data_IF_031598060280
#
_entry.id   IF_031598060280
#
_cell.length_a   1.000
_cell.length_b   1.000
_cell.length_c   1.000
_cell.angle_alpha   90.00
_cell.angle_beta   90.00
_cell.angle_gamma   90.00
#
_symmetry.space_group_name_H-M   'P 1'
#
loop_
_entity.id
_entity.type
_entity.pdbx_description
1 polymer ?
#
# COMPACT_ATOMS: atom_id res chain seq x y z
N UNK A 1 2.14 -1.79 13.54
CA UNK A 1 2.43 -2.64 12.59
C UNK A 1 2.92 -3.98 13.50
N UNK A 2 2.42 -5.53 13.24
CA UNK A 2 1.92 -6.44 13.74
C UNK A 2 3.85 -6.92 13.64
N UNK A 3 4.14 -7.30 14.70
CA UNK A 3 5.77 -7.25 14.82
C UNK A 3 6.52 -8.56 13.63
N UNK A 4 6.35 -7.72 12.34
CA UNK A 4 6.63 -8.61 11.16
C UNK A 4 7.61 -7.80 10.86
N UNK A 5 8.66 -8.52 10.17
CA UNK A 5 9.83 -7.51 9.27
C UNK A 5 9.26 -7.22 8.34
N UNK A 6 9.76 -6.47 7.39
CA UNK A 6 9.27 -6.50 5.91
C UNK A 6 9.90 -7.68 4.76
N UNK A 7 10.95 -8.59 5.14
CA UNK A 7 11.36 -9.45 4.93
C UNK A 7 10.85 -10.92 4.63
N UNK A 8 9.64 -10.70 6.04
CA UNK A 8 8.89 -11.63 6.49
C UNK A 8 7.75 -11.59 5.64
N UNK A 9 7.51 -10.26 5.41
CA UNK A 9 5.80 -10.20 4.87
C UNK A 9 6.01 -10.53 3.25
N UNK A 10 7.67 -10.18 2.52
CA UNK A 10 7.81 -10.48 1.66
C UNK A 10 7.96 -11.85 1.23
N UNK A 11 8.51 -12.77 2.07
CA UNK A 11 8.02 -14.34 2.29
C UNK A 11 7.17 -14.58 1.93
N UNK A 12 5.70 -14.34 2.87
CA UNK A 12 4.41 -14.63 2.81
C UNK A 12 4.12 -13.97 1.82
N UNK A 13 3.72 -12.98 0.63
CA UNK A 13 3.40 -12.79 -0.40
C UNK A 13 3.73 -13.15 -1.73
N UNK A 14 5.57 -13.53 -1.76
CA UNK A 14 5.90 -14.13 -2.65
C UNK A 14 7.09 -14.58 -2.33
N UNK A 15 6.90 -16.17 -2.37
CA UNK A 15 7.80 -17.08 -1.58
C UNK A 15 8.60 -17.52 -2.61
N UNK A 16 8.62 -17.36 -3.90
CA UNK A 16 9.55 -17.36 -4.58
C UNK A 16 10.25 -16.45 -5.56
N UNK A 17 10.15 -15.15 -5.18
CA UNK A 17 10.43 -13.74 -5.52
C UNK A 17 11.37 -13.04 -5.08
N UNK A 18 12.12 -11.88 -5.69
CA UNK A 18 12.65 -11.00 -4.84
C UNK A 18 11.68 -9.86 -4.50
N UNK A 19 10.73 -9.96 -3.48
CA UNK A 19 9.56 -9.18 -3.94
C UNK A 19 9.67 -8.09 -2.57
N UNK A 20 10.75 -8.16 -1.88
CA UNK A 20 11.49 -7.00 -0.80
C UNK A 20 11.78 -5.56 -1.48
N UNK A 21 12.31 -5.54 -2.49
CA UNK A 21 12.81 -4.72 -3.04
C UNK A 21 11.39 -3.70 -3.56
N UNK A 22 10.12 -4.55 -4.06
CA UNK A 22 8.98 -3.70 -4.62
C UNK A 22 8.01 -3.58 -3.32
N UNK A 23 8.35 -4.42 -2.14
CA UNK A 23 7.64 -3.74 -0.87
C UNK A 23 8.38 -2.64 0.29
N UNK A 24 9.57 -2.70 -0.29
CA UNK A 24 9.76 -1.54 0.71
C UNK A 24 10.25 -0.24 -0.42
N UNK A 25 9.22 -0.12 -2.15
CA UNK A 25 9.30 1.22 -2.22
C UNK A 25 7.57 1.11 -2.16
N UNK A 26 6.76 0.31 -1.73
CA UNK A 26 5.34 0.69 -1.60
C UNK A 26 5.34 1.39 -0.13
N UNK A 27 6.09 0.72 0.72
CA UNK A 27 5.79 1.68 1.85
C UNK A 27 6.35 2.88 2.19
N UNK A 28 7.47 2.85 1.10
CA UNK A 28 8.33 4.72 1.38
C UNK A 28 7.22 5.40 -0.16
N UNK A 29 5.61 5.03 -0.22
CA UNK A 29 4.93 5.87 -1.61
C UNK A 29 5.22 6.12 -2.48
N UNK A 30 6.41 5.49 -2.82
CA UNK A 30 7.30 5.35 -4.42
C UNK A 30 7.03 4.67 -5.25
N UNK A 31 5.88 3.56 -5.34
CA UNK A 31 5.47 2.96 -6.26
C UNK A 31 3.72 2.71 -6.03
N UNK A 32 3.16 2.66 -6.86
CA UNK A 32 1.81 2.57 -7.41
C UNK A 32 1.68 1.15 -7.57
N UNK A 33 0.66 -0.15 -6.88
CA UNK A 33 1.45 -1.10 -6.39
C UNK A 33 -0.72 -1.90 -7.45
N UNK A 34 -0.47 -2.78 -7.84
CA UNK A 34 -1.48 -3.43 -8.39
C UNK A 34 -2.29 -3.73 -7.52
N UNK A 35 -3.91 -3.36 -7.18
CA UNK A 35 -5.26 -4.17 -6.66
C UNK A 35 -4.76 -5.54 -6.10
N UNK A 36 -4.19 -6.68 -7.03
CA UNK A 36 -3.71 -8.18 -7.12
C UNK A 36 -2.23 -7.80 -5.35
N UNK A 37 -1.99 -6.78 -5.19
CA UNK A 37 -0.58 -6.83 -4.48
C UNK A 37 -1.50 -6.75 -3.16
N UNK A 38 -2.12 -5.36 -2.99
CA UNK A 38 -2.88 -4.76 -2.03
C UNK A 38 -3.50 -5.72 -1.25
N UNK A 39 -4.22 -6.47 -1.87
CA UNK A 39 -4.99 -8.14 -1.38
C UNK A 39 -4.12 -9.01 -0.94
N UNK A 40 -3.04 -9.14 -1.74
CA UNK A 40 -1.75 -10.44 -1.16
C UNK A 40 -1.34 -9.53 0.27
N UNK A 41 -0.62 -8.68 -0.02
CA UNK A 41 -0.38 -7.73 1.43
C UNK A 41 -1.07 -7.62 2.47
N UNK A 42 -2.70 -7.26 2.26
CA UNK A 42 -3.48 -7.96 3.28
C UNK A 42 -3.83 -8.62 3.59
N UNK A 43 -4.14 -9.89 3.03
CA UNK A 43 -3.79 -11.40 3.54
C UNK A 43 -2.82 -11.94 4.38
N UNK A 44 -1.44 -11.29 3.81
CA UNK A 44 -0.51 -11.46 4.98
C UNK A 44 -0.18 -10.81 5.93
N UNK A 45 -0.87 -9.78 6.06
CA UNK A 45 -0.88 -8.85 7.27
C UNK A 45 -2.58 -9.48 8.36
N UNK A 46 -3.38 -10.06 7.49
CA UNK A 46 -4.26 -10.60 7.92
C UNK A 46 -5.29 -9.34 8.62
N UNK A 47 -5.40 -8.28 7.91
CA UNK A 47 -6.25 -7.25 8.00
C UNK A 47 -7.01 -6.61 6.64
N UNK A 48 -7.70 -5.68 6.44
CA UNK A 48 -8.71 -5.50 5.52
C UNK A 48 -7.80 -4.89 4.46
N UNK A 49 -7.71 -4.78 2.96
CA UNK A 49 -7.20 -4.60 1.94
C UNK A 49 -7.27 -2.33 2.11
N UNK A 50 -8.61 -2.37 2.98
CA UNK A 50 -8.82 -1.00 2.97
C UNK A 50 -8.22 -0.20 4.27
N UNK A 51 -7.78 -0.92 4.81
CA UNK A 51 -6.78 -0.72 5.57
C UNK A 51 -5.68 -0.17 5.53
N UNK A 52 -4.68 -0.53 4.17
CA UNK A 52 -3.51 -0.11 3.35
C UNK A 52 -3.70 1.09 2.58
N UNK A 53 -5.13 1.27 2.14
CA UNK A 53 -5.27 2.50 1.29
C UNK A 53 -5.88 3.98 2.58
N UNK A 54 -4.81 5.26 2.29
CA UNK A 54 -5.33 6.03 2.48
C UNK A 54 -6.15 6.98 2.11
N UNK A 55 -7.47 7.08 2.07
CA UNK A 55 -7.89 7.59 1.71
C UNK A 55 -7.58 9.04 1.58
N UNK A 56 -6.85 9.62 0.58
CA UNK A 56 -6.62 11.02 0.61
C UNK A 56 -7.81 11.90 -0.26
N UNK A 57 -8.44 12.44 0.55
CA UNK A 57 -9.11 13.80 0.18
C UNK A 57 -8.88 14.62 -0.68
N UNK A 58 -8.03 14.68 -1.39
CA UNK A 58 -7.85 15.78 -2.50
C UNK A 58 -8.93 16.22 -2.97
N UNK A 59 -10.41 16.96 -2.48
CA UNK A 59 -11.10 17.22 -3.09
C UNK A 59 -11.70 18.70 -3.05
N UNK A 60 -10.68 19.23 -2.22
CA UNK A 60 -10.68 20.61 -1.71
C UNK A 60 -10.55 22.01 -2.41
N UNK A 61 -9.43 21.77 -3.30
CA UNK A 61 -8.80 22.29 -4.45
C UNK A 61 -9.28 23.20 -5.42
N UNK A 62 -10.29 22.74 -6.05
CA UNK A 62 -10.79 22.99 -7.37
C UNK A 62 -11.66 24.07 -7.20
N UNK A 63 -12.91 24.16 -6.17
CA UNK A 63 -13.76 25.19 -6.05
C UNK A 63 -13.74 26.89 -5.48
N UNK A 64 -12.51 26.69 -5.43
CA UNK A 64 -12.03 27.98 -4.53
C UNK A 64 -11.63 29.15 -6.03
N UNK A 65 -11.51 29.08 -7.05
CA UNK A 65 -11.45 29.85 -8.14
C UNK A 65 -12.31 30.45 -8.98
N UNK A 66 -13.59 30.35 -8.79
CA UNK A 66 -14.32 30.90 -9.67
C UNK A 66 -15.91 31.36 -8.61
N UNK A 67 -15.33 32.03 -7.73
CA UNK A 67 -16.03 33.82 -7.17
C UNK A 67 -15.03 35.14 -7.26
N UNK A 68 -14.64 35.33 -8.60
CA UNK A 68 -14.35 36.62 -8.42
C UNK A 68 -15.17 37.20 -9.86
#
# INVERSE_FOLDING_TARGET
>A
MKGMTIVELAGRVHPDGDFYSHLSRIELGKLACSVETIFSIAHALQIKPSELLEIEDSWQEAVNYNIH
#
